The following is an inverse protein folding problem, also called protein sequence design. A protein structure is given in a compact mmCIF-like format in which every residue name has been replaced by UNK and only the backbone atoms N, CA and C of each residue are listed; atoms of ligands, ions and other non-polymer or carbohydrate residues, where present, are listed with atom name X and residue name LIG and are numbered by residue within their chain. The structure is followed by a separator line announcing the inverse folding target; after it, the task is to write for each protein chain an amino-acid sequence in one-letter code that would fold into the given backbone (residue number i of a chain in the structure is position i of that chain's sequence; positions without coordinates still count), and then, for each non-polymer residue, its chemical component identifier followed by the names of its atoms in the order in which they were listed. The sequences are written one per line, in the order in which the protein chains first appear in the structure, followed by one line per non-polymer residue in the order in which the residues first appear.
data_IF_691649723833
#
_entry.id   IF_691649723833
#
_cell.length_a   1.000
_cell.length_b   1.000
_cell.length_c   1.000
_cell.angle_alpha   90.00
_cell.angle_beta   90.00
_cell.angle_gamma   90.00
#
_symmetry.space_group_name_H-M   'P 1'
#
loop_
_entity.id
_entity.type
_entity.pdbx_description
1 polymer ?
#
# COMPACT_ATOMS: atom_id res chain seq x y z
N UNK A 1 -6.32 -8.58 22.20
CA UNK A 1 -6.14 -9.25 20.92
C UNK A 1 -5.28 -8.67 20.05
N UNK A 2 -4.57 -9.45 19.33
CA UNK A 2 -3.54 -8.91 18.29
C UNK A 2 -4.55 -8.29 16.83
N UNK A 3 -3.23 -7.29 16.18
CA UNK A 3 -4.42 -6.63 15.36
C UNK A 3 -4.88 -7.13 14.11
N UNK A 4 -3.63 -8.73 13.89
CA UNK A 4 -4.07 -9.84 12.86
C UNK A 4 -5.80 -10.41 12.90
N UNK A 5 -5.92 -10.50 14.30
CA UNK A 5 -6.97 -11.18 14.58
C UNK A 5 -8.57 -10.15 14.67
N UNK A 6 -7.83 -8.52 14.60
CA UNK A 6 -8.97 -7.60 14.53
C UNK A 6 -9.47 -7.89 13.02
N UNK A 7 -8.47 -8.25 11.52
CA UNK A 7 -8.65 -7.63 10.42
C UNK A 7 -9.67 -9.05 10.15
N UNK A 8 -8.93 -10.27 10.51
CA UNK A 8 -9.61 -11.40 10.59
C UNK A 8 -11.13 -11.34 10.94
N UNK A 9 -11.47 -11.06 11.90
CA UNK A 9 -12.95 -10.66 12.45
C UNK A 9 -13.55 -10.12 11.79
N UNK A 10 -12.97 -8.73 11.17
CA UNK A 10 -13.44 -7.65 10.33
C UNK A 10 -13.72 -8.86 8.50
N UNK A 11 -12.98 -9.41 7.98
CA UNK A 11 -13.37 -9.96 7.14
C UNK A 11 -14.47 -11.63 7.37
N UNK A 12 -14.60 -11.84 8.64
CA UNK A 12 -15.65 -13.41 9.11
C UNK A 12 -17.05 -12.32 8.73
N UNK A 13 -17.02 -10.85 9.49
CA UNK A 13 -18.02 -10.51 9.27
C UNK A 13 -18.92 -9.90 8.14
N UNK A 14 -17.85 -9.66 7.05
CA UNK A 14 -18.56 -9.97 5.82
C UNK A 14 -18.24 -8.52 5.17
N UNK A 15 -18.43 -7.33 6.06
CA UNK A 15 -18.46 -5.94 5.07
C UNK A 15 -16.96 -4.87 6.18
N UNK A 16 -15.71 -5.26 6.06
CA UNK A 16 -15.40 -3.92 7.09
C UNK A 16 -15.46 -3.05 6.28
N UNK A 17 -15.20 -1.98 6.90
CA UNK A 17 -15.78 -0.82 6.50
C UNK A 17 -14.39 -0.13 6.01
N UNK A 18 -13.20 -0.86 5.59
CA UNK A 18 -12.49 -0.09 4.72
C UNK A 18 -13.01 -0.76 3.47
N UNK A 19 -13.37 -1.70 3.18
CA UNK A 19 -13.41 -2.24 1.25
C UNK A 19 -14.87 -1.83 1.06
N UNK A 20 -14.44 -0.77 0.77
CA UNK A 20 -15.60 0.40 -0.12
C UNK A 20 -16.03 0.01 -1.43
N UNK A 21 -15.02 -0.98 -2.15
CA UNK A 21 -14.78 -1.50 -3.74
C UNK A 21 -15.06 -0.30 -4.92
N UNK A 22 -14.69 0.72 -3.67
CA UNK A 22 -13.64 2.00 -4.80
C UNK A 22 -12.84 2.12 -4.71
N UNK A 23 -12.00 2.10 -5.61
CA UNK A 23 -10.47 2.76 -5.87
C UNK A 23 -10.32 4.45 -5.45
N UNK A 24 -9.41 4.81 -4.96
CA UNK A 24 -10.07 6.27 -4.18
C UNK A 24 -9.09 7.46 -5.72
N UNK A 25 -9.62 8.41 -6.23
CA UNK A 25 -9.50 9.19 -7.09
C UNK A 25 -7.78 9.70 -6.80
N UNK A 26 -7.48 9.65 -6.09
CA UNK A 26 -5.79 9.81 -5.72
C UNK A 26 -4.96 8.97 -6.77
N UNK A 27 -5.51 7.73 -6.60
CA UNK A 27 -4.57 6.38 -6.95
C UNK A 27 -5.50 6.65 -9.51
N UNK A 28 -6.39 6.89 -9.25
CA UNK A 28 -7.10 7.01 -10.35
C UNK A 28 -6.65 8.17 -11.17
N UNK A 29 -6.38 9.51 -10.48
CA UNK A 29 -5.43 10.20 -11.04
C UNK A 29 -3.70 10.03 -11.24
N UNK A 30 -3.03 9.43 -10.41
CA UNK A 30 -2.00 9.23 -10.65
C UNK A 30 -1.86 7.85 -12.27
N UNK A 31 -2.80 6.75 -12.24
CA UNK A 31 -2.98 6.17 -13.36
C UNK A 31 -3.34 6.63 -14.66
N UNK A 32 -3.81 7.50 -14.76
CA UNK A 32 -4.04 8.68 -15.90
C UNK A 32 -2.79 9.67 -16.22
N UNK A 33 -2.02 9.73 -15.35
CA UNK A 33 -0.29 10.43 -15.58
C UNK A 33 0.64 9.76 -15.59
N UNK A 34 0.60 8.52 -15.60
CA UNK A 34 1.93 7.82 -15.18
C UNK A 34 1.13 6.51 -16.78
N UNK A 35 2.48 5.95 -17.48
CA UNK A 35 2.21 5.29 -18.54
C UNK A 35 2.16 3.89 -17.66
N UNK A 36 1.52 2.62 -17.95
CA UNK A 36 1.38 1.16 -16.91
C UNK A 36 2.87 0.82 -17.76
N UNK A 37 2.73 -0.51 -15.83
CA UNK A 37 4.08 -1.25 -16.34
C UNK A 37 3.59 -2.37 -14.70
N UNK A 38 4.47 -2.77 -13.90
CA UNK A 38 4.30 -3.69 -12.83
C UNK A 38 4.09 -2.98 -11.46
N UNK A 39 2.87 -3.02 -10.76
CA UNK A 39 2.31 -2.47 -9.41
C UNK A 39 2.00 -3.74 -8.54
N UNK A 40 2.15 -3.43 -7.53
CA UNK A 40 2.25 -4.32 -6.29
C UNK A 40 1.21 -3.48 -5.22
N UNK A 41 -0.13 -3.80 -4.63
CA UNK A 41 -0.75 -3.53 -3.67
C UNK A 41 -0.38 -4.24 -2.43
N UNK A 42 0.35 -3.32 -1.76
CA UNK A 42 0.20 -3.79 -0.30
C UNK A 42 -0.87 -3.54 0.88
N UNK A 43 -1.61 -4.85 1.10
CA UNK A 43 -2.62 -5.27 2.28
C UNK A 43 -3.72 -4.91 1.27
N UNK A 44 -4.10 -5.54 0.12
CA UNK A 44 -4.62 -5.75 -1.24
C UNK A 44 -5.98 -5.95 -0.69
N UNK A 45 -6.20 -6.48 0.43
CA UNK A 45 -7.21 -6.66 1.11
C UNK A 45 -8.70 -7.43 -0.28
N UNK A 46 -9.80 -7.01 -0.37
CA UNK A 46 -10.18 -7.53 -1.62
C UNK A 46 -10.42 -7.49 -2.90
N UNK A 47 -9.01 -6.80 -3.54
CA UNK A 47 -8.47 -6.77 -4.86
C UNK A 47 -9.04 -5.61 -5.55
N UNK A 48 -9.44 -4.71 -5.00
CA UNK A 48 -10.59 -3.31 -6.00
C UNK A 48 -9.29 -2.55 -6.44
N UNK A 49 -8.03 -1.77 -5.85
CA UNK A 49 -7.11 -1.54 -6.67
C UNK A 49 -6.58 -2.58 -7.71
N UNK A 50 -6.04 -3.39 -7.27
CA UNK A 50 -5.51 -4.40 -8.06
C UNK A 50 -6.44 -4.79 -9.62
N UNK A 51 -7.29 -4.95 -9.17
CA UNK A 51 -8.29 -4.88 -9.98
C UNK A 51 -8.19 -3.73 -11.65
N UNK A 52 -8.77 -2.70 -10.20
CA UNK A 52 -8.28 -0.96 -11.26
C UNK A 52 -7.39 -0.82 -11.80
N UNK A 53 -5.98 -1.29 -11.18
CA UNK A 53 -4.73 -1.31 -11.72
C UNK A 53 -4.77 -1.92 -13.13
N UNK A 54 -5.23 -3.15 -12.92
CA UNK A 54 -4.61 -4.16 -14.40
C UNK A 54 -6.07 -3.73 -15.61
N UNK A 55 -7.23 -3.31 -14.88
CA UNK A 55 -7.99 -2.36 -15.98
C UNK A 55 -7.18 -1.13 -16.84
N UNK A 56 -6.58 -0.64 -16.18
CA UNK A 56 -5.60 0.75 -17.09
C UNK A 56 -4.10 -0.30 -17.34
N UNK A 57 -4.27 -1.57 -17.79
CA UNK A 57 -3.05 -2.02 -18.30
C UNK A 57 -1.86 -2.27 -17.87
N UNK A 58 -1.59 -2.02 -15.99
CA UNK A 58 -0.80 -2.68 -15.36
C UNK A 58 -0.48 -3.85 -15.40
N UNK A 59 0.03 -4.71 -15.09
CA UNK A 59 0.23 -5.90 -14.53
C UNK A 59 0.91 -6.06 -12.80
N UNK A 60 -0.80 -5.75 -12.29
CA UNK A 60 -1.09 -5.83 -10.78
C UNK A 60 -0.89 -7.02 -9.97
N UNK A 61 0.39 -7.16 -8.73
CA UNK A 61 -0.16 -7.62 -7.76
C UNK A 61 -1.01 -7.07 -7.04
N UNK A 62 -0.91 -8.27 -5.97
CA UNK A 62 -1.48 -7.74 -4.30
C UNK A 62 -1.13 -8.76 -3.54
N UNK A 63 -0.53 -8.23 -2.16
CA UNK A 63 -0.08 -8.98 -0.97
C UNK A 63 -1.39 -8.72 -0.10
N UNK A 64 -1.75 -10.04 0.75
CA UNK A 64 -2.66 -9.71 1.85
C UNK A 64 -2.38 -10.66 2.96
N UNK A 65 -2.13 -10.65 4.29
CA UNK A 65 -2.15 -11.93 5.44
C UNK A 65 -3.32 -12.48 5.26
N UNK A 66 -4.80 -11.68 5.41
CA UNK A 66 -6.16 -12.74 5.31
C UNK A 66 -6.48 -13.29 4.31
N UNK A 67 -6.24 -14.69 3.90
CA UNK A 67 -6.43 -15.32 3.18
C UNK A 67 -8.16 -15.77 2.69
N UNK A 68 -8.57 -15.00 3.29
CA UNK A 68 -10.21 -14.93 3.32
C UNK A 68 -10.11 -13.79 2.20
N UNK A 69 -9.69 -12.66 2.74
CA UNK A 69 -9.52 -11.56 1.62
C UNK A 69 -8.93 -12.03 0.21
N UNK A 70 -7.89 -12.37 0.26
CA UNK A 70 -7.28 -13.12 -0.97
C UNK A 70 -8.22 -13.76 -1.81
N UNK A 71 -8.83 -14.64 -0.95
CA UNK A 71 -10.33 -15.31 -1.86
C UNK A 71 -10.78 -14.63 -2.49
N UNK A 72 -11.56 -13.54 -1.87
CA UNK A 72 -12.39 -12.97 -2.28
C UNK A 72 -12.06 -12.01 -3.58
N UNK A 73 -10.64 -11.77 -3.56
CA UNK A 73 -10.04 -10.93 -4.62
C UNK A 73 -9.84 -11.76 -5.94
N UNK A 74 -9.56 -12.87 -5.65
CA UNK A 74 -9.21 -13.78 -6.55
C UNK A 74 -10.52 -14.30 -7.68
N UNK A 75 -11.52 -13.96 -6.89
CA UNK A 75 -12.78 -14.32 -7.43
C UNK A 75 -13.78 -13.04 -7.71
N UNK A 76 -13.24 -12.13 -7.44
CA UNK A 76 -13.68 -10.74 -7.96
C UNK A 76 -12.71 -10.98 -9.53
N UNK A 77 -11.71 -11.25 -9.35
CA UNK A 77 -10.60 -10.84 -10.37
C UNK A 77 -10.78 -11.79 -11.74
N UNK A 78 -11.64 -12.83 -11.69
CA UNK A 78 -11.94 -14.17 -12.31
C UNK A 78 -13.43 -13.59 -13.26
N UNK A 79 -13.80 -12.49 -12.45
CA UNK A 79 -15.26 -11.83 -13.57
C UNK A 79 -14.88 -10.83 -14.20
N UNK A 80 -13.35 -10.07 -13.87
CA UNK A 80 -13.03 -9.01 -14.85
C UNK A 80 -12.15 -9.08 -16.30
N UNK A 81 -11.97 -10.60 -16.48
CA UNK A 81 -11.12 -10.83 -17.97
C UNK A 81 -9.38 -10.50 -17.78
N UNK A 82 -9.32 -10.63 -16.90
CA UNK A 82 -8.18 -9.81 -16.84
C UNK A 82 -7.26 -10.73 -16.11
N UNK A 83 -7.48 -11.92 -15.83
CA UNK A 83 -6.24 -12.79 -15.51
C UNK A 83 -5.18 -13.03 -15.54
N UNK A 84 -4.52 -12.64 -16.93
CA UNK A 84 -3.09 -12.96 -17.28
C UNK A 84 -2.61 -11.72 -17.13
N UNK A 85 -2.75 -10.46 -16.42
CA UNK A 85 -2.26 -9.26 -15.90
C UNK A 85 -2.56 -9.18 -14.01
N UNK A 86 -3.32 -10.42 -13.61
CA UNK A 86 -3.22 -9.83 -11.88
C UNK A 86 -2.93 -11.00 -11.31
N UNK A 87 -2.16 -11.17 -10.42
CA UNK A 87 -1.69 -11.93 -9.20
C UNK A 87 -1.79 -11.37 -7.93
N UNK A 88 -2.52 -12.74 -6.65
CA UNK A 88 -2.64 -12.35 -5.56
C UNK A 88 -1.82 -13.81 -4.38
N UNK A 89 -1.20 -12.61 -3.58
CA UNK A 89 -0.65 -13.69 -2.55
C UNK A 89 -0.95 -13.87 -1.32
N UNK A 90 -1.17 -14.45 -0.62
CA UNK A 90 -1.40 -14.92 0.99
C UNK A 90 0.14 -14.83 1.41
N UNK A 91 0.01 -13.48 2.38
CA UNK A 91 1.42 -13.23 3.01
C UNK A 91 1.51 -11.93 3.66
N UNK A 92 2.81 -11.56 4.60
CA UNK A 92 2.88 -10.77 5.44
C UNK A 92 3.90 -9.61 4.34
N UNK A 93 3.26 -8.46 4.07
CA UNK A 93 4.44 -7.22 3.46
C UNK A 93 5.97 -6.52 4.27
N UNK A 94 5.67 -7.48 5.34
CA UNK A 94 7.15 -7.64 6.09
C UNK A 94 7.79 -8.92 5.44
N UNK A 95 7.89 -9.91 4.96
CA UNK A 95 8.50 -10.40 4.15
C UNK A 95 9.13 -10.61 3.15
N UNK A 96 10.19 -10.56 2.61
CA UNK A 96 10.58 -10.46 1.41
C UNK A 96 10.37 -11.03 0.70
N UNK A 97 10.01 -12.56 1.02
CA UNK A 97 9.94 -13.47 -0.07
C UNK A 97 8.15 -12.91 -0.84
N UNK A 98 7.66 -12.97 -0.95
CA UNK A 98 5.96 -12.08 -1.39
C UNK A 98 6.41 -10.84 -2.24
N UNK A 99 7.76 -10.33 -2.42
CA UNK A 99 7.97 -9.54 -3.45
C UNK A 99 8.55 -10.31 -4.53
N UNK A 100 8.33 -10.23 -5.51
CA UNK A 100 8.39 -11.45 -6.56
C UNK A 100 8.98 -10.53 -7.72
N UNK A 101 9.74 -8.97 -7.35
CA UNK A 101 10.28 -8.63 -9.13
C UNK A 101 10.60 -6.73 -8.54
N UNK A 102 10.95 -5.98 -9.35
CA UNK A 102 10.77 -5.01 -9.31
C UNK A 102 9.53 -4.46 -9.56
N UNK A 103 8.80 -3.43 -9.18
CA UNK A 103 7.29 -2.79 -9.66
C UNK A 103 7.99 -1.50 -10.09
N UNK A 104 7.55 -0.24 -10.69
CA UNK A 104 7.18 0.82 -11.60
C UNK A 104 5.93 1.74 -10.30
N UNK A 105 5.10 0.99 -9.41
CA UNK A 105 4.12 1.16 -8.52
C UNK A 105 4.22 0.55 -7.45
N UNK A 106 4.31 1.50 -6.36
CA UNK A 106 4.23 -0.05 -5.04
C UNK A 106 2.95 1.04 -4.27
N UNK A 107 1.57 0.67 -3.79
CA UNK A 107 0.44 0.77 -3.61
C UNK A 107 0.60 0.73 -1.94
N UNK A 108 0.09 1.89 -1.14
CA UNK A 108 0.07 0.78 0.33
C UNK A 108 -1.27 1.99 0.86
N UNK A 109 -2.67 1.13 0.42
CA UNK A 109 -3.89 2.26 1.26
C UNK A 109 -4.17 1.60 2.47
N UNK A 110 -4.17 2.19 3.86
CA UNK A 110 -4.04 1.76 5.13
C UNK A 110 -3.40 0.24 5.43
N UNK A 111 -2.26 0.31 4.96
CA UNK A 111 -1.38 -0.88 5.44
C UNK A 111 -0.13 -0.17 6.40
N UNK A 112 0.39 0.45 5.83
CA UNK A 112 1.51 1.10 6.24
C UNK A 112 0.87 1.61 8.09
N UNK A 113 -0.35 2.74 8.27
CA UNK A 113 0.16 2.42 9.49
C UNK A 113 -0.50 1.61 10.33
N UNK A 114 -0.64 0.54 10.10
CA UNK A 114 -0.86 -0.56 10.69
C UNK A 114 0.49 -1.16 11.30
N UNK A 115 1.14 -0.95 10.19
CA UNK A 115 3.35 -1.71 11.12
C UNK A 115 3.10 -1.14 12.29
N UNK A 116 3.93 -1.99 12.98
CA UNK A 116 4.20 -1.47 14.57
C UNK A 116 5.92 -0.81 14.16
N UNK A 117 5.97 -0.26 15.00
CA UNK A 117 7.28 0.99 14.57
C UNK A 117 8.49 0.25 14.87
N UNK A 118 8.40 -0.81 15.24
CA UNK A 118 9.61 -1.59 15.42
C UNK A 118 10.00 -2.68 13.83
N UNK A 119 9.20 -2.63 13.08
CA UNK A 119 9.05 -3.21 11.74
C UNK A 119 8.83 -2.25 10.69
N UNK A 120 8.72 -0.87 10.99
CA UNK A 120 8.95 -0.25 9.70
C UNK A 120 10.35 -0.07 8.85
N UNK A 121 11.26 -0.52 9.22
CA UNK A 121 13.08 -0.35 8.62
C UNK A 121 12.46 -1.71 7.77
N UNK A 122 12.06 -3.15 8.67
CA UNK A 122 11.97 -3.69 7.52
C UNK A 122 11.01 -4.09 6.22
N UNK A 123 9.77 -2.86 6.35
CA UNK A 123 8.94 -2.58 5.50
C UNK A 123 9.60 -1.51 4.39
N UNK A 124 10.46 -0.72 4.87
CA UNK A 124 11.27 0.36 4.47
C UNK A 124 12.24 -0.13 3.42
N UNK A 125 12.82 -1.70 3.91
CA UNK A 125 13.87 -2.39 3.07
C UNK A 125 13.03 -2.97 1.97
N UNK A 126 11.93 -3.72 2.34
CA UNK A 126 11.05 -4.67 1.09
C UNK A 126 11.05 -4.10 -0.03
N UNK A 127 10.60 -2.91 0.50
CA UNK A 127 9.63 -1.52 -0.75
C UNK A 127 10.76 -0.89 -1.39
N UNK A 128 11.73 -0.40 -0.79
CA UNK A 128 13.20 0.18 -1.69
C UNK A 128 13.97 -0.74 -2.52
N UNK A 129 13.99 -1.64 -1.93
CA UNK A 129 14.90 -2.87 -2.82
C UNK A 129 13.57 -3.67 -4.20
N UNK A 130 12.25 -3.21 -3.65
CA UNK A 130 11.87 -3.63 -4.68
C UNK A 130 11.00 -2.61 -6.03
N UNK A 131 11.34 -1.29 -5.13
CA UNK A 131 11.03 -0.12 -6.20
C UNK A 131 11.89 -0.02 -7.31
N UNK A 132 11.80 0.05 -8.70
CA UNK A 132 12.96 0.35 -10.22
C UNK A 132 12.82 1.45 -9.77
N UNK A 133 14.56 2.11 -10.24
CA UNK A 133 14.82 3.21 -10.14
C UNK A 133 13.90 4.33 -10.83
N UNK A 134 13.30 5.65 -10.05
CA UNK A 134 12.50 6.20 -10.38
C UNK A 134 10.72 5.64 -10.82
N UNK A 135 10.92 4.73 -10.04
CA UNK A 135 9.36 4.10 -9.44
C UNK A 135 8.99 4.64 -8.03
N UNK A 136 7.26 4.89 -7.82
CA UNK A 136 6.48 5.60 -7.16
C UNK A 136 5.96 4.68 -6.11
N UNK A 137 6.39 5.15 -5.12
CA UNK A 137 5.47 4.52 -3.83
C UNK A 137 4.18 5.44 -3.46
N UNK A 138 3.26 5.16 -3.58
CA UNK A 138 1.88 5.69 -3.00
C UNK A 138 1.36 5.62 -1.93
N UNK A 139 1.53 6.18 -0.76
CA UNK A 139 0.41 5.83 0.43
C UNK A 139 -0.47 6.44 0.42
N UNK A 140 -1.69 6.01 1.28
CA UNK A 140 -2.48 6.98 2.04
C UNK A 140 -2.41 6.31 3.49
N UNK A 141 -2.46 7.32 4.17
CA UNK A 141 -2.17 6.82 5.69
C UNK A 141 -3.12 7.54 6.88
N UNK A 142 -3.68 7.40 7.74
CA UNK A 142 -3.56 8.00 9.30
C UNK A 142 -2.81 8.51 9.52
N UNK A 143 -2.52 9.45 10.01
CA UNK A 143 -1.48 9.97 10.95
C UNK A 143 -1.42 10.08 12.80
N UNK A 144 -0.67 9.51 13.17
CA UNK A 144 -0.55 9.54 14.52
C UNK A 144 0.06 11.29 14.90
N UNK A 145 -0.97 11.57 15.17
CA UNK A 145 -0.87 13.33 15.79
C UNK A 145 0.14 12.89 18.07
N UNK A 146 -0.32 11.66 18.40
CA UNK A 146 -0.26 11.66 19.86
C UNK A 146 0.35 10.02 19.83
N UNK A 147 1.90 9.72 19.88
CA UNK A 147 2.59 8.57 19.61
C UNK A 147 1.57 7.54 20.80
N UNK A 148 1.06 7.88 22.09
CA UNK A 148 1.03 7.46 22.99
C UNK A 148 -0.61 6.33 22.42
N UNK A 149 -1.41 6.76 21.01
CA UNK A 149 -2.64 6.37 20.79
C UNK A 149 -1.80 5.31 20.33
N UNK A 150 -1.11 4.64 19.54
CA UNK A 150 -0.92 3.30 18.90
C UNK A 150 -1.16 3.12 17.47
N UNK A 151 -2.21 3.98 17.31
CA UNK A 151 -2.42 4.05 15.71
C UNK A 151 -2.24 5.17 14.56
N UNK A 152 -1.74 4.51 13.55
CA UNK A 152 -1.40 5.75 12.64
C UNK A 152 -0.13 5.53 12.38
N UNK A 153 0.65 6.70 11.53
CA UNK A 153 1.95 6.94 10.73
C UNK A 153 2.84 8.39 11.85
N UNK A 154 3.71 7.77 12.34
CA UNK A 154 4.24 9.11 13.22
C UNK A 154 5.18 9.72 11.88
N UNK A 155 5.51 11.19 12.76
CA UNK A 155 6.56 11.61 11.77
C UNK A 155 7.68 10.94 11.71
N UNK A 156 8.17 10.36 12.97
CA UNK A 156 9.30 9.79 12.71
C UNK A 156 9.05 8.52 11.51
N UNK A 157 8.25 7.98 11.37
CA UNK A 157 8.01 6.94 10.52
C UNK A 157 8.20 7.51 8.88
N UNK A 158 7.84 8.33 9.18
CA UNK A 158 7.69 9.57 7.40
C UNK A 158 9.19 10.13 7.49
N UNK A 159 9.72 10.37 8.60
CA UNK A 159 11.45 11.01 8.05
C UNK A 159 11.98 9.71 7.86
N UNK A 160 11.77 8.75 8.12
CA UNK A 160 12.53 7.06 7.43
C UNK A 160 12.22 6.91 6.52
N UNK A 161 11.38 7.33 5.64
CA UNK A 161 10.73 6.97 4.26
C UNK A 161 11.34 8.20 3.18
N UNK A 162 11.17 9.37 4.22
CA UNK A 162 12.11 10.61 3.32
C UNK A 162 13.40 10.50 3.77
N UNK A 163 14.10 9.94 4.33
CA UNK A 163 15.48 9.14 4.33
C UNK A 163 16.41 8.19 3.37
N UNK A 164 14.73 7.87 2.84
CA UNK A 164 15.44 6.78 1.38
C UNK A 164 14.66 7.18 0.49
N UNK A 165 13.69 7.87 0.47
CA UNK A 165 13.07 7.90 -0.55
C UNK A 165 12.58 9.43 -0.66
N UNK A 166 12.65 9.78 -1.98
CA UNK A 166 12.05 11.48 -2.70
C UNK A 166 10.75 11.53 -2.37
N UNK A 167 10.51 12.52 -1.36
CA UNK A 167 9.17 13.23 -1.19
C UNK A 167 8.88 13.84 -2.51
N UNK A 168 7.75 13.25 -2.82
CA UNK A 168 7.26 14.15 -4.44
C UNK A 168 5.93 15.02 -4.25
N UNK A 169 4.88 14.29 -3.53
CA UNK A 169 4.02 15.23 -3.25
C UNK A 169 3.55 14.56 -1.40
N UNK A 170 2.91 15.87 -1.01
CA UNK A 170 1.69 15.42 0.07
C UNK A 170 0.35 15.87 0.88
N UNK A 171 -0.51 15.03 0.43
CA UNK A 171 -1.83 16.04 0.35
C UNK A 171 -2.32 15.20 2.34
N UNK A 172 -2.72 16.31 2.98
CA UNK A 172 -2.61 15.85 4.26
C UNK A 172 -4.44 16.12 4.24
N UNK A 173 -5.15 15.44 4.76
CA UNK A 173 -6.56 15.48 4.87
C UNK A 173 -7.02 14.87 6.25
N UNK A 174 -8.50 14.97 6.39
CA UNK A 174 -9.02 13.66 7.36
C UNK A 174 -9.87 13.01 7.24
N UNK A 175 -10.08 11.69 7.32
CA UNK A 175 -11.30 10.51 7.63
C UNK A 175 -11.75 10.67 9.46
N UNK A 176 -13.09 10.58 8.77
CA UNK A 176 -13.80 10.06 10.47
C UNK A 176 -13.41 10.83 11.66
N UNK A 177 -12.95 12.23 11.24
CA UNK A 177 -12.28 12.98 12.27
C UNK A 177 -10.96 12.28 13.28
N UNK A 178 -9.48 11.89 11.68
CA UNK A 178 -8.15 11.29 11.97
C UNK A 178 -7.64 11.88 10.81
N UNK A 179 -6.51 12.82 11.15
CA UNK A 179 -5.76 13.36 10.37
C UNK A 179 -5.35 12.23 9.29
N UNK A 180 -5.12 12.38 8.02
CA UNK A 180 -4.54 11.72 6.99
C UNK A 180 -3.69 12.26 6.21
N UNK A 181 -2.92 11.42 5.28
CA UNK A 181 -2.15 11.71 4.19
C UNK A 181 -1.95 10.88 3.27
N UNK A 182 -2.23 11.97 1.91
CA UNK A 182 -1.87 11.22 0.46
C UNK A 182 -0.12 11.11 0.16
N UNK A 183 0.39 10.65 0.50
CA UNK A 183 1.80 10.78 0.39
C UNK A 183 2.61 10.42 -1.16
N UNK A 184 3.06 11.16 -2.02
CA UNK A 184 3.85 10.04 -2.97
C UNK A 184 5.37 10.17 -2.72
N UNK A 185 6.34 8.80 -3.01
CA UNK A 185 7.24 8.99 -3.03
C UNK A 185 8.31 8.81 -4.23
N UNK A 186 9.03 9.12 -4.75
CA UNK A 186 10.22 8.18 -5.29
C UNK A 186 11.20 7.78 -5.30
N UNK A 187 11.66 6.33 -6.28
CA UNK A 187 13.08 5.81 -5.51
C UNK A 187 14.20 6.91 -6.55
N UNK A 188 15.00 7.79 -6.07
CA UNK A 188 16.09 8.30 -6.90
C UNK A 188 17.02 7.63 -6.44
N UNK A 189 17.98 7.67 -6.94
CA UNK A 189 19.09 7.15 -6.72
C UNK A 189 20.16 8.32 -6.41
N UNK A 190 20.10 9.43 -6.60
CA UNK A 190 20.73 10.45 -6.35
C UNK A 190 19.82 11.22 -5.00
N UNK A 191 19.02 10.38 -4.16
CA UNK A 191 18.37 11.48 -3.74
C UNK A 191 19.43 11.04 -2.10
N UNK A 192 19.36 12.34 -1.66
CA UNK A 192 20.16 12.48 -0.01
C UNK A 192 19.31 13.06 1.14
N UNK A 193 18.84 12.69 2.01
CA UNK A 193 18.07 13.11 2.68
C UNK A 193 18.87 14.49 3.22
N UNK A 194 18.57 15.78 3.13
CA UNK A 194 18.74 16.87 3.92
C UNK A 194 19.18 16.58 5.06
N UNK A 195 20.59 16.65 5.34
CA UNK A 195 21.28 16.54 6.55
C UNK A 195 21.17 18.07 7.17
N UNK A 196 19.86 18.44 7.98
CA UNK A 196 19.91 19.71 8.71
C UNK A 196 20.52 19.09 9.87
#
# INVERSE_FOLDING_TARGET
MTRKLNFLMSYLSGNPPWDTGITPPEVIDFLKEKPPGRALDLGCGTGTNVITLAEHGWHAEGIDYVARAVRAARKKAQKSNLDDRIEFHVGDVLSPEFFRGEYDLILDIGCFHNIPSDNVDQYLVNVYSHLVVGGRLLIYAHLNKFPESGHGVSEASLTKLGEKLQLVKRVDGEESARPSAWLEFKKDPNHRADSE
#
